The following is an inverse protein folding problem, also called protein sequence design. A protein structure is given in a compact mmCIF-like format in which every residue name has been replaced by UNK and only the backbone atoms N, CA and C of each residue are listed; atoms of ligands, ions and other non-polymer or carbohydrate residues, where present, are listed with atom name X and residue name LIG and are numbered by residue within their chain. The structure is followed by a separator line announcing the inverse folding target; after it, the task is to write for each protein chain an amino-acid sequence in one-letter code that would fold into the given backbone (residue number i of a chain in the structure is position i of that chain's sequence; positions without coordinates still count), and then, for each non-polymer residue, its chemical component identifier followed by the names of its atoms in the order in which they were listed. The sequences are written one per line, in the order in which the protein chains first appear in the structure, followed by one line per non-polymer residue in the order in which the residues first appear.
data_IF_053233753041
#
_entry.id   IF_053233753041
#
_cell.length_a   1.000
_cell.length_b   1.000
_cell.length_c   1.000
_cell.angle_alpha   90.00
_cell.angle_beta   90.00
_cell.angle_gamma   90.00
#
_symmetry.space_group_name_H-M   'P 1'
#
loop_
_entity.id
_entity.type
_entity.pdbx_description
1 polymer ?
#
# COMPACT_ATOMS: atom_id res chain seq x y z
N UNK A 1 11.16 -7.09 17.31
CA UNK A 1 9.27 -7.16 17.39
C UNK A 1 8.83 -5.84 17.32
N UNK A 2 8.39 -5.22 16.38
CA UNK A 2 7.71 -3.68 15.74
C UNK A 2 6.07 -3.92 16.00
N UNK A 3 5.71 -3.00 16.78
CA UNK A 3 4.13 -3.02 16.61
C UNK A 3 3.75 -1.79 16.51
N UNK A 4 2.41 -1.92 16.04
CA UNK A 4 1.23 -0.81 15.82
C UNK A 4 0.40 -0.39 16.47
N UNK A 5 0.18 -0.15 17.66
CA UNK A 5 -0.96 0.78 18.40
C UNK A 5 -1.42 2.01 17.88
N UNK A 6 -3.18 1.93 18.42
CA UNK A 6 -3.81 2.92 18.05
C UNK A 6 -4.93 2.93 19.04
N UNK A 7 -4.49 4.16 19.90
CA UNK A 7 -5.53 4.16 21.14
C UNK A 7 -7.21 5.39 20.75
N UNK A 8 -8.29 4.55 20.88
CA UNK A 8 -9.69 5.30 20.66
C UNK A 8 -10.43 5.06 21.86
N UNK A 9 -11.38 6.11 22.06
CA UNK A 9 -12.29 6.04 22.68
C UNK A 9 -13.97 5.42 22.22
N UNK A 10 -14.27 4.22 22.36
CA UNK A 10 -15.49 3.60 21.70
C UNK A 10 -16.07 2.81 21.87
N UNK A 11 -16.78 2.19 21.55
CA UNK A 11 -17.41 0.39 22.03
C UNK A 11 -16.64 -0.38 21.37
N UNK A 12 -16.58 -1.40 21.81
CA UNK A 12 -14.95 -2.71 21.67
C UNK A 12 -14.96 -3.09 20.55
N UNK A 13 -16.29 -3.50 20.07
CA UNK A 13 -16.21 -3.59 18.45
C UNK A 13 -15.71 -2.36 17.28
N UNK A 14 -16.03 -1.56 17.98
CA UNK A 14 -15.78 -0.36 17.20
C UNK A 14 -14.55 0.05 16.74
N UNK A 15 -14.29 0.24 18.48
CA UNK A 15 -13.05 0.43 18.87
C UNK A 15 -11.84 -0.52 18.37
N UNK A 16 -11.82 -1.76 18.38
CA UNK A 16 -11.21 -2.67 16.74
C UNK A 16 -11.24 -2.17 15.59
N UNK A 17 -12.70 -1.89 15.22
CA UNK A 17 -12.41 -1.63 13.54
C UNK A 17 -11.58 -0.46 13.23
N UNK A 18 -11.80 0.87 14.10
CA UNK A 18 -11.31 1.78 14.00
C UNK A 18 -9.90 1.69 14.30
N UNK A 19 -9.24 1.06 15.00
CA UNK A 19 -7.80 0.73 15.07
C UNK A 19 -7.36 -0.62 14.33
N UNK A 20 -7.70 -1.06 13.91
CA UNK A 20 -7.19 -1.94 12.58
C UNK A 20 -7.01 -1.05 11.32
N UNK A 21 -8.33 -0.47 11.10
CA UNK A 21 -8.03 -0.04 9.45
C UNK A 21 -6.99 1.35 9.85
N UNK A 22 -6.89 2.00 10.95
CA UNK A 22 -5.81 3.07 11.06
C UNK A 22 -4.24 2.24 11.18
N UNK A 23 -3.74 1.12 11.87
CA UNK A 23 -2.57 0.54 12.22
C UNK A 23 -2.33 -0.12 10.22
N UNK A 24 -3.40 -0.76 10.10
CA UNK A 24 -3.63 -1.49 8.54
C UNK A 24 -2.62 -0.25 7.70
N UNK A 25 -3.38 0.87 7.48
CA UNK A 25 -2.71 2.45 6.62
C UNK A 25 -2.05 2.43 6.70
N UNK A 26 -0.71 2.36 8.36
CA UNK A 26 0.48 2.54 8.83
C UNK A 26 1.48 1.60 7.99
N UNK A 27 0.65 0.53 8.50
CA UNK A 27 1.66 -0.78 7.54
C UNK A 27 1.39 -0.70 5.98
N UNK A 28 0.76 -0.09 5.86
CA UNK A 28 0.52 0.06 3.92
C UNK A 28 1.63 1.04 3.41
N UNK A 29 1.55 2.32 4.37
CA UNK A 29 3.01 2.80 4.37
C UNK A 29 4.67 1.91 4.38
N UNK A 30 4.50 1.29 5.42
CA UNK A 30 5.74 0.61 5.16
C UNK A 30 5.95 -0.47 3.96
N UNK A 31 5.23 -1.22 4.14
CA UNK A 31 4.84 -2.04 2.78
C UNK A 31 5.14 -0.82 1.80
N UNK A 32 4.81 -0.21 1.21
CA UNK A 32 5.31 0.97 0.25
C UNK A 32 6.86 0.92 0.39
N UNK A 33 7.51 1.33 1.50
CA UNK A 33 8.82 1.72 1.48
C UNK A 33 9.99 0.39 1.81
N UNK A 34 9.52 -0.64 1.96
CA UNK A 34 10.18 -1.82 1.89
C UNK A 34 10.42 -2.59 0.56
N UNK A 35 11.55 -3.73 0.38
CA UNK A 35 12.42 -3.67 -0.61
C UNK A 35 11.61 -4.26 -1.53
N UNK A 36 10.20 -5.17 -1.35
CA UNK A 36 8.99 -6.00 -2.28
C UNK A 36 8.52 -5.00 -3.78
N UNK A 37 8.80 -3.47 -3.51
CA UNK A 37 8.73 -2.93 -4.48
C UNK A 37 9.83 -2.53 -5.20
N UNK A 38 10.85 -2.36 -5.19
CA UNK A 38 12.47 -3.60 -5.70
C UNK A 38 12.48 -4.63 -6.24
N UNK A 39 12.08 -5.55 -5.40
CA UNK A 39 12.36 -6.55 -5.86
C UNK A 39 11.18 -7.86 -5.52
N UNK A 40 10.01 -7.52 -6.98
CA UNK A 40 8.58 -7.87 -6.52
C UNK A 40 8.11 -9.68 -5.98
N UNK A 41 9.52 -10.35 -5.91
CA UNK A 41 9.50 -11.56 -5.81
C UNK A 41 9.79 -12.32 -4.12
N UNK A 42 9.85 -10.90 -4.04
CA UNK A 42 10.25 -10.87 -2.00
C UNK A 42 8.48 -10.93 -1.47
N UNK A 43 8.61 -11.58 -0.22
CA UNK A 43 7.42 -11.79 0.13
C UNK A 43 7.30 -11.00 1.38
N UNK A 44 6.42 -10.06 1.30
CA UNK A 44 5.96 -9.22 2.59
C UNK A 44 4.72 -10.19 3.27
N UNK A 45 5.15 -9.96 4.62
CA UNK A 45 4.15 -10.14 5.32
C UNK A 45 3.98 -9.50 6.88
N UNK A 46 2.73 -9.11 7.40
CA UNK A 46 2.42 -8.23 8.35
C UNK A 46 1.77 -8.95 9.36
N UNK A 47 1.61 -9.26 10.99
CA UNK A 47 0.48 -9.74 11.70
C UNK A 47 -0.58 -9.19 11.81
N UNK A 48 -0.33 -8.05 11.45
CA UNK A 48 -2.06 -7.01 11.67
C UNK A 48 -2.89 -7.44 10.27
N UNK A 49 -2.08 -7.65 9.26
CA UNK A 49 -3.08 -7.53 7.85
C UNK A 49 -3.73 -8.64 7.37
N UNK A 50 -4.92 -8.52 8.32
CA UNK A 50 -5.82 -9.92 7.70
C UNK A 50 -6.40 -9.43 6.43
N UNK A 51 -6.23 -8.86 5.31
CA UNK A 51 -6.58 -8.61 4.33
C UNK A 51 -5.86 -9.94 3.13
N UNK A 52 -4.70 -10.17 3.54
CA UNK A 52 -4.37 -10.65 2.49
C UNK A 52 -4.55 -12.12 2.69
N UNK A 53 -5.01 -12.85 1.42
CA UNK A 53 -5.20 -14.80 0.99
C UNK A 53 -4.28 -15.51 1.45
N UNK A 54 -3.14 -14.70 2.11
CA UNK A 54 -2.34 -15.78 2.76
C UNK A 54 -2.52 -14.72 4.29
N UNK A 55 -3.28 -16.07 5.20
CA UNK A 55 -3.61 -15.61 6.25
C UNK A 55 -2.31 -16.60 7.25
N UNK A 56 -1.06 -15.63 7.76
CA UNK A 56 0.06 -15.86 8.20
C UNK A 56 -1.07 -15.77 9.86
N UNK A 57 -1.43 -16.50 10.63
CA UNK A 57 -2.15 -15.97 12.14
C UNK A 57 -1.75 -14.52 12.82
N UNK A 58 -2.11 -14.25 12.90
CA UNK A 58 -2.18 -12.59 13.49
C UNK A 58 -1.54 -12.59 15.12
N UNK A 59 -1.06 -12.09 15.39
CA UNK A 59 -0.93 -11.43 17.01
C UNK A 59 -1.75 -10.40 17.44
N UNK A 60 -2.80 -10.21 17.78
CA UNK A 60 -3.82 -8.80 17.79
C UNK A 60 -3.67 -8.70 20.00
N UNK A 61 -3.60 -7.80 20.06
CA UNK A 61 -3.77 -7.27 21.73
C UNK A 61 -4.70 -6.45 21.80
N UNK A 62 -5.58 -6.86 22.52
CA UNK A 62 -7.15 -5.82 22.92
C UNK A 62 -7.14 -6.02 24.17
N UNK A 63 -6.97 -4.70 25.11
CA UNK A 63 -7.19 -4.01 25.97
C UNK A 63 -7.86 -2.98 26.36
N UNK A 64 -8.70 -3.32 27.41
CA UNK A 64 -9.26 -2.26 27.93
C UNK A 64 -8.54 -1.18 29.16
N UNK A 65 -8.61 0.02 28.79
CA UNK A 65 -7.92 1.16 29.29
C UNK A 65 -8.05 0.87 30.58
N UNK A 66 -9.08 0.59 31.53
CA UNK A 66 -9.45 0.81 32.74
C UNK A 66 -8.88 -0.66 33.05
N UNK A 67 -9.23 -1.85 32.54
CA UNK A 67 -8.89 -3.03 33.71
C UNK A 67 -7.78 -3.72 32.42
N UNK A 68 -6.51 -3.91 32.20
CA UNK A 68 -5.47 -3.79 31.11
C UNK A 68 -5.40 -5.65 31.94
N UNK A 69 -5.72 -6.17 32.60
CA UNK A 69 -5.58 -7.82 33.23
C UNK A 69 -6.85 -8.81 32.68
N UNK A 70 -7.96 -8.20 32.80
CA UNK A 70 -9.43 -9.00 32.88
C UNK A 70 -9.79 -9.20 31.70
N UNK A 71 -9.50 -8.86 30.54
CA UNK A 71 -9.74 -8.63 29.31
C UNK A 71 -8.64 -8.87 27.94
N UNK A 72 -8.13 -9.71 28.47
CA UNK A 72 -6.60 -9.48 27.52
C UNK A 72 -7.18 -10.85 26.33
N UNK A 73 -7.50 -10.56 25.59
CA UNK A 73 -7.64 -11.65 24.12
C UNK A 73 -6.09 -11.72 23.36
N UNK A 74 -5.32 -13.07 23.28
CA UNK A 74 -4.14 -13.49 22.68
C UNK A 74 -4.75 -14.51 21.24
N UNK A 75 -4.87 -13.77 20.66
CA UNK A 75 -4.03 -15.12 19.34
C UNK A 75 -2.89 -14.96 18.94
N UNK A 76 -2.66 -16.54 18.60
CA UNK A 76 -0.83 -16.75 18.15
C UNK A 76 -0.88 -17.94 17.21
N UNK A 77 -0.20 -17.01 15.96
CA UNK A 77 0.44 -18.21 15.18
C UNK A 77 1.71 -17.54 13.99
N UNK A 78 2.56 -18.26 13.46
CA UNK A 78 3.19 -17.38 12.61
C UNK A 78 3.68 -17.72 11.42
N UNK A 79 3.80 -16.50 10.84
CA UNK A 79 4.72 -16.96 9.09
C UNK A 79 5.70 -17.81 9.09
N UNK A 80 5.81 -18.32 7.82
CA UNK A 80 7.41 -19.24 7.96
C UNK A 80 8.69 -18.13 7.91
N UNK A 81 8.49 -16.64 7.48
CA UNK A 81 9.69 -15.98 6.83
C UNK A 81 9.04 -14.15 7.71
N UNK A 82 9.72 -14.13 8.63
CA UNK A 82 9.68 -12.46 9.05
C UNK A 82 10.21 -11.64 8.46
N UNK A 83 9.59 -10.87 7.57
CA UNK A 83 10.30 -9.27 7.02
C UNK A 83 11.06 -8.55 8.24
N UNK A 84 12.56 -8.74 8.39
CA UNK A 84 13.37 -8.49 8.98
C UNK A 84 13.75 -6.81 8.55
N UNK A 85 13.24 -5.91 9.31
CA UNK A 85 13.65 -4.33 9.33
C UNK A 85 15.39 -4.16 9.75
N UNK A 86 16.20 -4.40 9.13
CA UNK A 86 17.57 -4.31 10.12
C UNK A 86 17.79 -2.74 9.14
N UNK A 87 19.27 -2.48 9.81
CA UNK A 87 19.55 -1.12 9.50
C UNK A 87 19.55 -0.38 7.92
N UNK A 88 19.79 -1.60 7.46
CA UNK A 88 19.82 -1.02 5.54
C UNK A 88 17.94 -1.06 5.57
N UNK A 89 17.37 -1.88 5.89
CA UNK A 89 15.81 -2.10 5.30
C UNK A 89 15.41 -0.55 5.89
N UNK A 90 15.42 -0.08 7.15
CA UNK A 90 15.60 0.75 7.42
C UNK A 90 15.99 2.01 6.84
N UNK A 91 16.92 2.16 6.32
CA UNK A 91 17.55 2.94 5.56
C UNK A 91 16.91 3.21 4.12
N UNK A 92 16.11 2.24 3.67
CA UNK A 92 15.51 2.42 2.83
C UNK A 92 14.22 2.80 2.74
N UNK A 93 13.80 2.35 4.35
CA UNK A 93 12.51 2.98 4.17
C UNK A 93 12.52 4.56 4.14
N UNK A 94 13.25 5.01 5.05
CA UNK A 94 13.54 6.47 5.28
C UNK A 94 13.43 7.26 4.31
N UNK A 95 14.71 6.73 3.40
CA UNK A 95 15.28 7.34 2.05
C UNK A 95 13.91 7.00 0.84
N UNK A 96 13.00 6.51 0.94
CA UNK A 96 11.67 6.18 0.38
C UNK A 96 10.60 7.59 0.80
N UNK A 97 10.84 8.10 1.55
CA UNK A 97 9.98 9.05 2.05
C UNK A 97 9.04 8.60 3.25
N UNK A 98 9.23 7.37 3.74
CA UNK A 98 8.73 7.51 5.16
C UNK A 98 8.08 8.45 5.94
N UNK A 99 9.19 9.17 6.29
CA UNK A 99 8.58 10.44 7.10
C UNK A 99 7.75 11.45 6.94
N UNK A 100 7.84 11.59 4.96
CA UNK A 100 6.72 12.28 5.11
C UNK A 100 5.29 11.76 4.76
N UNK A 101 5.45 10.35 4.96
CA UNK A 101 3.64 9.85 4.56
C UNK A 101 3.39 9.27 6.29
N UNK A 102 4.96 9.79 7.05
CA UNK A 102 4.35 9.75 8.42
C UNK A 102 3.50 10.84 9.15
N UNK A 103 4.37 12.32 8.62
CA UNK A 103 3.37 13.77 8.46
C UNK A 103 2.16 13.51 8.07
N UNK A 104 2.09 13.42 6.73
CA UNK A 104 0.67 13.07 6.26
C UNK A 104 -0.16 12.27 6.93
N UNK A 105 0.07 10.85 7.68
CA UNK A 105 -1.13 10.61 8.12
C UNK A 105 -1.06 10.82 9.60
N UNK A 106 -0.23 11.77 10.04
CA UNK A 106 -0.31 12.99 11.21
C UNK A 106 -1.14 14.00 11.13
N UNK A 107 -1.32 14.70 9.76
CA UNK A 107 -1.96 15.48 9.44
C UNK A 107 -3.44 15.13 9.00
N UNK A 108 -4.03 14.56 8.41
CA UNK A 108 -4.90 13.75 8.35
C UNK A 108 -5.92 13.28 9.36
N UNK A 109 -5.23 12.93 10.71
CA UNK A 109 -6.24 12.98 12.12
C UNK A 109 -6.58 13.94 12.50
N UNK A 110 -6.37 15.16 12.22
CA UNK A 110 -7.24 16.45 12.37
C UNK A 110 -7.53 17.28 12.14
N UNK A 111 -7.82 17.06 11.02
CA UNK A 111 -8.78 18.03 9.63
C UNK A 111 -9.61 17.28 9.22
N UNK A 112 -10.86 17.59 8.35
CA UNK A 112 -11.41 16.93 7.30
C UNK A 112 -11.03 16.70 6.32
N UNK A 113 -11.21 15.78 5.87
CA UNK A 113 -10.43 15.58 4.57
C UNK A 113 -11.08 15.86 2.88
N UNK A 114 -10.25 16.39 2.44
CA UNK A 114 -10.28 17.23 1.09
C UNK A 114 -10.39 15.54 0.78
N UNK A 115 -10.91 15.86 -0.61
CA UNK A 115 -10.70 15.10 -1.97
C UNK A 115 -9.61 14.44 -2.75
N UNK A 116 -8.43 14.98 -2.64
CA UNK A 116 -6.92 14.55 -2.59
C UNK A 116 -6.23 13.85 -1.99
N UNK A 117 -6.88 14.32 -0.29
CA UNK A 117 -5.87 13.13 0.78
C UNK A 117 -6.90 12.15 0.47
N UNK A 118 -7.84 12.17 0.23
CA UNK A 118 -8.94 11.05 0.97
C UNK A 118 -8.25 10.02 -0.57
N UNK A 119 -8.20 10.53 -2.02
CA UNK A 119 -7.22 9.79 -3.07
C UNK A 119 -5.99 9.25 -3.03
N UNK A 120 -5.29 9.90 -1.62
CA UNK A 120 -3.49 9.49 -1.78
C UNK A 120 -4.03 8.48 -0.78
N UNK A 121 -4.83 8.30 0.57
CA UNK A 121 -5.02 7.25 1.23
C UNK A 121 -5.31 5.92 0.75
N UNK A 122 -6.72 6.14 -0.15
CA UNK A 122 -7.03 5.10 -1.01
C UNK A 122 -5.77 4.35 -1.60
N UNK A 123 -4.96 5.22 -2.65
CA UNK A 123 -3.85 4.97 -3.36
C UNK A 123 -2.88 4.55 -2.31
N UNK A 124 -2.41 4.55 -1.08
CA UNK A 124 -1.86 4.03 -0.17
C UNK A 124 -2.32 2.37 0.27
N UNK A 125 -3.25 2.70 0.54
CA UNK A 125 -4.05 1.28 0.71
C UNK A 125 -4.23 0.43 -0.14
N UNK A 126 -4.83 0.65 -1.74
CA UNK A 126 -4.23 -0.23 -2.64
C UNK A 126 -2.89 -0.38 -3.04
N UNK A 127 -2.24 0.49 -2.80
CA UNK A 127 -0.24 -0.02 -3.58
C UNK A 127 0.06 -0.83 -2.28
N UNK A 128 -0.35 -0.80 -0.81
CA UNK A 128 -0.04 -1.88 -0.20
C UNK A 128 -0.34 -2.81 -0.09
N UNK A 129 -1.63 -3.24 -0.84
CA UNK A 129 -2.49 -4.29 -1.18
C UNK A 129 -1.59 -5.07 -2.77
N UNK A 130 -1.10 -4.17 -3.42
CA UNK A 130 -1.03 -4.56 -4.63
C UNK A 130 0.11 -5.55 -4.92
N UNK A 131 1.27 -4.87 -3.63
CA UNK A 131 2.31 -4.97 -3.58
C UNK A 131 2.68 -6.66 -2.64
N UNK A 132 1.46 -6.86 -1.97
CA UNK A 132 1.54 -8.58 -1.23
C UNK A 132 1.07 -9.13 -2.21
N UNK A 133 0.34 -9.07 -3.13
CA UNK A 133 -0.25 -9.89 -4.33
C UNK A 133 1.10 -10.19 -5.03
N UNK A 134 0.85 -11.81 -5.16
CA UNK A 134 2.10 -12.84 -5.52
C UNK A 134 2.04 -13.42 -6.94
N UNK A 135 0.43 -12.68 -7.38
CA UNK A 135 0.51 -12.47 -9.68
C UNK A 135 1.25 -11.07 -9.90
N UNK A 136 2.03 -11.03 -10.43
CA UNK A 136 2.70 -10.44 -11.17
C UNK A 136 1.95 -9.19 -12.08
N UNK A 137 1.11 -10.43 -12.87
CA UNK A 137 -0.12 -9.52 -13.35
C UNK A 137 -1.15 -8.15 -12.96
N UNK A 138 -1.68 -9.13 -11.83
CA UNK A 138 -2.51 -8.33 -11.34
C UNK A 138 -1.89 -7.64 -10.50
N UNK A 139 -0.63 -7.36 -10.04
CA UNK A 139 0.06 -6.40 -9.30
C UNK A 139 -0.25 -5.38 -10.54
N UNK A 140 0.54 -5.51 -11.88
CA UNK A 140 0.84 -4.38 -12.11
C UNK A 140 -0.80 -3.87 -12.80
N UNK A 141 -1.78 -4.67 -13.11
CA UNK A 141 -3.69 -3.97 -13.13
C UNK A 141 -3.31 -3.27 -12.06
N UNK A 142 -3.08 -3.50 -11.05
CA UNK A 142 -4.14 -2.87 -9.41
C UNK A 142 -3.09 -1.21 -9.15
N UNK A 143 -1.52 -1.26 -9.73
CA UNK A 143 -0.42 -0.33 -9.64
C UNK A 143 -1.06 0.43 -10.95
N UNK A 144 -1.74 -0.12 -12.00
CA UNK A 144 -1.90 1.35 -12.73
C UNK A 144 -2.59 1.78 -12.75
N UNK A 145 -4.19 1.45 -12.24
CA UNK A 145 -5.05 1.53 -11.79
C UNK A 145 -4.74 2.73 -10.64
N UNK A 146 -4.14 2.89 -9.86
CA UNK A 146 -3.76 3.32 -9.03
C UNK A 146 -3.16 4.82 -9.57
N UNK A 147 -2.44 4.58 -10.58
CA UNK A 147 -1.97 5.64 -11.72
C UNK A 147 -3.38 6.42 -12.38
N UNK A 148 -4.56 5.44 -12.70
CA UNK A 148 -5.40 5.98 -13.03
C UNK A 148 -6.32 6.85 -12.63
N UNK A 149 -6.59 6.20 -11.16
CA UNK A 149 -7.15 7.12 -10.19
C UNK A 149 -6.57 8.81 -10.07
N UNK A 150 -5.42 8.84 -9.58
CA UNK A 150 -4.33 9.92 -9.69
C UNK A 150 -4.58 10.80 -10.66
N UNK A 151 -3.92 10.63 -12.09
CA UNK A 151 -3.92 11.06 -12.83
C UNK A 151 -5.06 11.32 -14.33
N UNK A 152 -5.89 10.49 -13.96
CA UNK A 152 -6.94 10.82 -14.71
C UNK A 152 -7.78 12.33 -14.63
N UNK A 153 -8.09 12.50 -15.91
CA UNK A 153 -8.95 13.99 -15.29
C UNK A 153 -10.30 13.78 -15.39
N UNK A 154 -10.91 13.17 -16.35
CA UNK A 154 -12.18 12.60 -16.32
C UNK A 154 -12.37 11.44 -17.33
N UNK A 155 -13.59 10.83 -17.22
CA UNK A 155 -13.75 9.75 -17.80
C UNK A 155 -13.59 9.36 -19.31
N UNK A 156 -13.97 10.47 -19.85
CA UNK A 156 -13.62 11.18 -21.48
C UNK A 156 -12.24 11.27 -21.88
N UNK A 157 -11.24 11.25 -21.27
CA UNK A 157 -9.79 11.42 -21.30
C UNK A 157 -9.20 10.17 -21.53
N UNK A 158 -7.79 10.02 -23.01
CA UNK A 158 -7.68 8.99 -23.19
C UNK A 158 -6.77 8.66 -21.89
N UNK A 159 -7.09 7.39 -21.30
CA UNK A 159 -6.21 7.29 -20.07
C UNK A 159 -4.51 7.40 -20.09
N UNK A 160 -4.16 6.38 -21.14
CA UNK A 160 -2.85 6.01 -21.28
C UNK A 160 -2.22 7.70 -21.97
N UNK A 161 -2.62 8.32 -22.43
CA UNK A 161 -2.34 9.82 -22.84
C UNK A 161 -2.17 10.76 -21.43
N UNK A 162 -3.37 10.28 -20.84
CA UNK A 162 -3.22 11.05 -19.46
C UNK A 162 -2.28 10.69 -18.69
N UNK A 163 -2.42 9.56 -18.68
CA UNK A 163 -1.15 8.99 -16.97
C UNK A 163 0.11 9.04 -17.50
N UNK A 164 0.39 8.42 -19.11
CA UNK A 164 1.99 9.19 -19.34
C UNK A 164 2.02 10.92 -19.61
N UNK A 165 1.60 11.53 -19.78
CA UNK A 165 1.00 12.85 -19.96
C UNK A 165 1.92 13.27 -18.58
N UNK A 166 1.04 13.17 -17.65
CA UNK A 166 1.25 13.44 -16.35
C UNK A 166 2.62 12.81 -15.84
N UNK A 167 2.43 11.47 -15.27
CA UNK A 167 3.30 10.71 -14.37
C UNK A 167 4.69 11.46 -14.86
N UNK A 168 5.27 10.86 -16.69
CA UNK A 168 6.64 11.72 -16.82
C UNK A 168 6.93 13.22 -15.93
N UNK A 169 5.93 13.99 -16.49
CA UNK A 169 6.25 15.36 -15.93
C UNK A 169 6.53 14.97 -14.27
N UNK A 170 5.81 14.78 -12.92
CA UNK A 170 5.74 14.40 -12.32
C UNK A 170 7.02 14.16 -11.43
N UNK A 171 7.13 12.98 -12.34
CA UNK A 171 8.58 11.80 -11.82
C UNK A 171 9.93 12.52 -12.30
N UNK A 172 9.92 12.82 -13.06
CA UNK A 172 11.58 13.01 -13.97
C UNK A 172 11.07 14.43 -14.46
N UNK A 173 12.52 15.20 -14.43
CA UNK A 173 12.69 16.49 -14.97
C UNK A 173 13.25 16.11 -16.45
N UNK A 174 14.18 15.41 -16.77
CA UNK A 174 15.03 15.18 -18.17
C UNK A 174 13.96 14.50 -19.12
N UNK A 175 14.15 14.57 -20.52
CA UNK A 175 13.41 14.36 -21.35
C UNK A 175 13.72 12.64 -21.61
N UNK A 176 15.01 11.82 -21.61
CA UNK A 176 15.52 10.58 -21.84
C UNK A 176 14.57 10.25 -20.57
N UNK A 177 14.66 10.75 -19.22
CA UNK A 177 14.07 9.40 -18.40
C UNK A 177 12.44 9.24 -18.61
N UNK A 178 11.83 10.61 -19.28
CA UNK A 178 10.32 10.73 -19.46
C UNK A 178 9.93 9.91 -20.26
N UNK A 179 10.81 9.38 -21.60
CA UNK A 179 11.03 8.81 -22.44
C UNK A 179 11.12 6.92 -22.30
N UNK A 180 11.77 6.99 -21.00
CA UNK A 180 11.45 5.43 -20.50
C UNK A 180 10.44 5.29 -19.50
N UNK A 181 10.05 6.26 -19.26
CA UNK A 181 8.81 5.93 -18.19
C UNK A 181 7.49 5.92 -19.11
N UNK A 182 7.32 6.33 -20.14
CA UNK A 182 6.53 6.39 -21.04
C UNK A 182 6.10 4.96 -21.68
N UNK A 183 7.30 4.31 -22.24
CA UNK A 183 7.21 3.33 -22.60
C UNK A 183 7.05 2.05 -21.55
N UNK A 184 7.26 2.07 -20.55
CA UNK A 184 7.04 1.16 -19.25
C UNK A 184 5.54 1.27 -18.89
N UNK A 185 4.84 2.35 -18.89
CA UNK A 185 3.78 2.96 -18.74
C UNK A 185 2.97 2.10 -20.13
N UNK A 186 3.12 2.62 -21.19
CA UNK A 186 2.63 1.35 -22.04
C UNK A 186 2.78 0.34 -22.20
N UNK A 187 3.48 -0.23 -21.49
CA UNK A 187 4.09 -1.78 -21.52
C UNK A 187 2.81 -2.01 -20.54
N UNK A 188 3.04 -1.66 -19.12
CA UNK A 188 2.09 -1.80 -17.99
C UNK A 188 0.83 -1.78 -18.29
N UNK A 189 -0.04 -0.87 -19.21
CA UNK A 189 -1.22 -0.84 -19.80
C UNK A 189 -1.57 -1.70 -20.87
N UNK A 190 -0.81 -2.40 -21.74
CA UNK A 190 -0.86 -3.39 -22.10
C UNK A 190 -1.41 -4.61 -21.84
N UNK A 191 -0.69 -5.04 -20.10
CA UNK A 191 -0.84 -5.77 -19.85
C UNK A 191 -2.37 -5.99 -18.91
N UNK A 192 -2.60 -4.77 -18.65
CA UNK A 192 -3.33 -3.87 -17.86
C UNK A 192 -4.71 -4.80 -18.61
N UNK A 193 -4.82 -4.11 -19.89
CA UNK A 193 -5.68 -4.12 -21.29
C UNK A 193 -5.93 -5.94 -21.31
N UNK A 194 -4.70 -6.61 -21.29
CA UNK A 194 -4.96 -7.87 -21.71
C UNK A 194 -5.63 -9.01 -20.60
N UNK A 195 -5.66 -8.69 -19.59
CA UNK A 195 -5.94 -9.35 -18.14
C UNK A 195 -7.70 -8.94 -17.96
N UNK A 196 -7.96 -7.42 -18.24
CA UNK A 196 -8.96 -7.16 -18.40
C UNK A 196 -9.86 -7.38 -19.35
N UNK A 197 -9.45 -6.98 -20.77
CA UNK A 197 -10.52 -7.50 -21.40
C UNK A 197 -10.42 -8.54 -22.27
N UNK A 198 -9.35 -9.34 -21.64
CA UNK A 198 -8.87 -10.58 -22.78
C UNK A 198 -8.82 -12.34 -22.05
N UNK A 199 -8.55 -11.60 -20.47
CA UNK A 199 -8.53 -12.81 -19.66
C UNK A 199 -7.46 -13.22 -19.63
N UNK A 200 -6.04 -12.57 -20.32
CA UNK A 200 -4.93 -13.65 -20.75
C UNK A 200 -3.74 -12.69 -20.28
N UNK A 201 -2.55 -13.47 -19.33
CA UNK A 201 -1.75 -13.24 -18.85
C UNK A 201 -0.55 -13.13 -20.45
N UNK A 202 0.04 -12.17 -20.45
CA UNK A 202 1.09 -11.58 -21.17
C UNK A 202 2.62 -12.67 -20.30
N UNK A 203 3.09 -12.89 -22.07
CA UNK A 203 4.38 -13.58 -20.71
C UNK A 203 5.40 -11.93 -20.48
N UNK A 204 5.62 -12.11 -19.07
CA UNK A 204 6.66 -10.80 -18.42
C UNK A 204 7.97 -11.22 -19.08
N UNK A 205 8.76 -10.28 -20.06
CA UNK A 205 10.03 -10.59 -20.00
C UNK A 205 11.10 -9.84 -19.17
#
# INVERSE_FOLDING_TARGET
MVYVAYSVKAESSRGEEIAFEKCSLAVDVLKMCSETTDFPNVELGFDIDRRVNINPQNEVFVCNAENELDDLKLNLSRPKHHHKIDDKEWERIISRQAPDFHNFLLQIETCELSELQQLIINSIKRYGNAISNKNLHQRIVELFTILESLLLLDQNSPIIDSVCKYCSKLVFKKVEDRKYLIALLKSMYEVRSSLIHHGKEKKLN
#
